data_IF_634535780775
#
_entry.id   IF_634535780775
#
_cell.length_a   1.000
_cell.length_b   1.000
_cell.length_c   1.000
_cell.angle_alpha   90.00
_cell.angle_beta   90.00
_cell.angle_gamma   90.00
#
_symmetry.space_group_name_H-M   'P 1'
#
loop_
_entity.id
_entity.type
_entity.pdbx_description
1 polymer ?
#
# COMPACT_ATOMS: atom_id res chain seq x y z
N UNK A 1 -17.49 16.36 -9.25
CA UNK A 1 -17.17 15.16 -9.90
C UNK A 1 -15.59 15.42 -10.31
N UNK A 2 -15.56 16.66 -11.11
CA UNK A 2 -14.51 16.91 -11.95
C UNK A 2 -13.07 17.16 -11.07
N UNK A 3 -13.19 17.95 -10.01
CA UNK A 3 -12.23 18.04 -8.90
C UNK A 3 -11.87 16.96 -8.37
N UNK A 4 -12.45 16.10 -8.42
CA UNK A 4 -11.96 14.62 -8.20
C UNK A 4 -11.27 13.83 -8.56
N UNK A 5 -11.63 14.11 -9.90
CA UNK A 5 -11.01 13.67 -11.03
C UNK A 5 -9.51 14.19 -11.39
N UNK A 6 -9.77 15.14 -11.18
CA UNK A 6 -8.13 16.47 -10.86
C UNK A 6 -7.15 15.62 -9.95
N UNK A 7 -7.75 14.99 -8.85
CA UNK A 7 -6.86 15.01 -7.66
C UNK A 7 -5.62 14.21 -7.73
N UNK A 8 -4.84 14.70 -7.39
CA UNK A 8 -3.10 13.49 -7.15
C UNK A 8 -3.56 12.92 -6.17
N UNK A 9 -3.82 11.53 -6.38
CA UNK A 9 -4.27 10.08 -5.68
C UNK A 9 -2.81 9.62 -5.12
N UNK A 10 -1.71 10.15 -5.65
CA UNK A 10 -0.26 9.73 -5.21
C UNK A 10 0.35 10.61 -4.30
N UNK A 11 -0.31 11.75 -4.06
CA UNK A 11 0.20 12.55 -2.69
C UNK A 11 -0.33 11.85 -1.83
N UNK A 12 0.57 11.80 -0.12
CA UNK A 12 0.06 11.82 0.90
C UNK A 12 -1.25 12.22 1.82
N UNK A 13 -1.47 13.65 1.22
CA UNK A 13 -2.73 14.33 1.71
C UNK A 13 -3.77 13.26 1.02
N UNK A 14 -4.07 12.71 -0.05
CA UNK A 14 -5.19 11.62 -0.69
C UNK A 14 -5.47 10.77 0.51
N UNK A 15 -5.01 10.46 1.46
CA UNK A 15 -4.88 9.18 2.43
C UNK A 15 -5.41 9.84 3.70
N UNK A 16 -6.35 8.98 4.14
CA UNK A 16 -6.95 9.45 5.83
C UNK A 16 -6.03 8.77 6.55
N UNK A 17 -5.00 8.83 6.79
CA UNK A 17 -3.65 8.55 7.38
C UNK A 17 -4.12 8.35 9.37
N UNK A 18 -4.60 9.70 9.67
CA UNK A 18 -5.42 9.43 10.76
C UNK A 18 -6.25 8.14 11.29
N UNK A 19 -7.35 8.28 10.37
CA UNK A 19 -8.40 6.77 10.57
C UNK A 19 -7.39 5.60 10.75
N UNK A 20 -6.68 5.65 9.77
CA UNK A 20 -5.93 4.37 9.43
C UNK A 20 -4.87 3.77 10.49
N UNK A 21 -3.87 5.04 11.19
CA UNK A 21 -3.59 4.93 12.52
C UNK A 21 -4.19 4.72 13.66
N UNK A 22 -5.81 4.99 13.85
CA UNK A 22 -7.02 5.14 14.69
C UNK A 22 -7.27 3.49 14.81
N UNK A 23 -7.34 2.96 13.43
CA UNK A 23 -7.82 1.80 13.30
C UNK A 23 -6.92 0.55 13.27
N UNK A 24 -5.84 1.04 13.35
CA UNK A 24 -4.72 -0.05 13.20
C UNK A 24 -4.47 -0.37 15.11
N UNK A 25 -5.17 1.13 15.93
CA UNK A 25 -4.61 1.27 17.24
C UNK A 25 -5.56 0.16 17.91
N UNK A 26 -7.06 0.39 17.74
CA UNK A 26 -7.93 -0.38 18.04
C UNK A 26 -7.88 -2.31 17.27
N UNK A 27 -7.37 -2.46 16.81
CA UNK A 27 -6.96 -3.81 16.03
C UNK A 27 -6.27 -4.48 17.17
N UNK A 28 -5.00 -3.53 17.22
CA UNK A 28 -3.84 -4.66 18.32
C UNK A 28 -4.42 -4.29 19.36
N UNK A 29 -4.89 -3.55 20.22
CA UNK A 29 -6.01 -3.68 21.26
C UNK A 29 -6.74 -4.49 21.40
N UNK A 30 -7.22 -5.24 20.62
CA UNK A 30 -8.34 -6.72 20.17
C UNK A 30 -9.78 -5.90 19.99
N UNK A 31 -9.86 -4.89 19.62
CA UNK A 31 -11.15 -4.32 18.91
C UNK A 31 -11.30 -4.48 17.85
N UNK A 32 -12.72 -4.78 17.12
CA UNK A 32 -12.59 -4.63 15.61
C UNK A 32 -12.96 -3.48 15.31
N UNK A 33 -12.38 -3.12 13.94
CA UNK A 33 -12.98 -2.03 13.26
C UNK A 33 -13.74 -1.64 12.01
N UNK A 34 -14.57 -0.83 11.37
CA UNK A 34 -15.47 -0.80 9.78
C UNK A 34 -14.62 0.04 9.21
N UNK A 35 -13.79 -0.30 8.32
CA UNK A 35 -12.66 -0.18 7.65
C UNK A 35 -13.64 0.81 6.06
N UNK A 36 -13.94 1.41 5.84
CA UNK A 36 -13.90 2.12 4.98
C UNK A 36 -14.14 1.67 3.45
N UNK A 37 -14.87 2.01 2.69
CA UNK A 37 -14.51 1.27 1.13
C UNK A 37 -14.71 2.28 0.18
N UNK A 38 -13.70 2.19 -0.79
CA UNK A 38 -13.50 3.28 -1.83
C UNK A 38 -13.97 2.90 -3.16
N UNK A 39 -15.29 3.67 -3.78
CA UNK A 39 -15.41 3.95 -4.86
C UNK A 39 -14.92 4.35 -6.00
N UNK A 40 -14.38 3.58 -7.24
CA UNK A 40 -13.47 3.93 -7.62
C UNK A 40 -14.04 4.58 -9.49
N UNK A 41 -15.21 4.22 -9.48
CA UNK A 41 -16.08 5.10 -10.15
C UNK A 41 -16.59 6.96 -10.31
N UNK A 42 -16.46 6.57 -9.03
CA UNK A 42 -17.17 7.55 -8.06
C UNK A 42 -16.11 9.24 -7.27
N UNK A 43 -15.10 7.88 -7.52
CA UNK A 43 -13.54 8.84 -6.69
C UNK A 43 -13.41 9.35 -5.83
N UNK A 44 -14.35 8.62 -4.70
CA UNK A 44 -14.62 8.94 -3.81
C UNK A 44 -14.51 7.66 -2.65
N UNK A 45 -14.84 8.00 -1.22
CA UNK A 45 -15.07 7.25 0.26
C UNK A 45 -16.83 6.46 -0.67
N UNK A 46 -16.36 5.36 0.17
CA UNK A 46 -18.12 4.79 -0.22
C UNK A 46 -19.03 4.79 1.33
N UNK A 47 -20.01 5.17 0.99
CA UNK A 47 -21.04 4.74 2.32
C UNK A 47 -20.94 3.32 2.73
N UNK A 48 -19.93 2.74 2.21
CA UNK A 48 -20.07 1.19 2.81
C UNK A 48 -18.71 1.17 3.20
N UNK A 49 -18.87 -0.19 4.30
CA UNK A 49 -17.81 -0.31 5.27
C UNK A 49 -17.92 -1.99 5.17
N UNK A 50 -16.42 -2.45 5.70
CA UNK A 50 -16.59 -3.72 5.60
C UNK A 50 -15.35 -3.97 7.29
N UNK A 51 -16.73 -4.80 8.41
CA UNK A 51 -15.71 -5.08 9.17
C UNK A 51 -14.37 -6.17 9.56
N UNK A 52 -13.17 -5.53 9.88
CA UNK A 52 -12.23 -6.08 10.50
C UNK A 52 -11.98 -6.39 11.78
N UNK A 53 -12.14 -7.77 12.06
CA UNK A 53 -11.64 -8.32 13.39
C UNK A 53 -10.23 -8.14 13.39
N UNK A 54 -9.81 -8.54 14.76
CA UNK A 54 -8.60 -8.47 15.32
C UNK A 54 -7.94 -9.87 14.90
N UNK A 55 -6.57 -10.14 14.25
CA UNK A 55 -5.79 -10.79 13.80
C UNK A 55 -4.18 -10.95 14.59
N UNK A 56 -3.70 -12.14 14.71
CA UNK A 56 -2.29 -12.29 14.86
C UNK A 56 -1.03 -11.80 14.24
N UNK A 57 -1.70 -11.71 12.58
CA UNK A 57 -0.82 -10.85 11.99
C UNK A 57 -1.52 -10.21 10.90
N UNK A 58 -1.83 -8.53 10.83
CA UNK A 58 -1.91 -7.84 9.67
C UNK A 58 -0.81 -7.32 8.72
N UNK A 59 -1.13 -7.37 7.56
CA UNK A 59 -0.38 -7.22 6.38
C UNK A 59 -1.22 -5.58 6.11
N UNK A 60 -0.21 -4.42 6.01
CA UNK A 60 -0.87 -3.11 5.46
C UNK A 60 0.06 -2.92 4.25
N UNK A 61 -0.99 -3.00 3.38
CA UNK A 61 -0.38 -2.36 2.07
C UNK A 61 -0.25 -1.10 0.90
N UNK A 62 0.76 -0.63 0.58
CA UNK A 62 0.42 0.71 -0.33
C UNK A 62 1.79 1.64 -0.46
N UNK A 63 1.53 2.02 -1.50
CA UNK A 63 2.82 2.95 -1.72
C UNK A 63 3.09 4.05 -0.78
N UNK A 64 1.96 4.54 0.10
CA UNK A 64 2.52 5.77 0.81
C UNK A 64 2.78 5.15 2.66
N UNK A 65 2.48 3.67 2.86
CA UNK A 65 2.35 3.18 4.13
C UNK A 65 3.54 3.15 4.62
N UNK A 66 4.71 3.64 4.49
CA UNK A 66 6.32 4.02 5.24
C UNK A 66 6.17 5.43 4.73
N UNK A 67 5.47 6.07 4.84
CA UNK A 67 5.47 8.04 4.25
C UNK A 67 5.51 8.42 6.16
N UNK A 68 4.58 8.49 6.77
CA UNK A 68 3.96 8.55 7.95
C UNK A 68 5.10 7.96 9.10
N UNK A 69 5.71 8.87 9.42
CA UNK A 69 6.14 8.06 10.92
C UNK A 69 5.46 7.30 12.22
N UNK A 70 4.46 8.14 12.10
CA UNK A 70 3.29 7.67 13.45
C UNK A 70 3.05 6.05 12.82
N UNK A 71 2.90 5.83 11.68
CA UNK A 71 2.05 4.51 11.05
C UNK A 71 3.62 3.72 11.01
N UNK A 72 4.40 3.99 10.46
CA UNK A 72 5.81 3.30 11.38
C UNK A 72 6.28 2.67 12.41
N UNK A 73 5.82 3.45 13.25
CA UNK A 73 6.22 2.95 14.60
C UNK A 73 5.16 2.26 14.85
N UNK A 74 4.13 1.71 14.21
CA UNK A 74 2.77 0.91 14.55
C UNK A 74 3.85 -0.62 13.93
N UNK A 75 4.33 -0.77 13.02
CA UNK A 75 4.83 -1.57 11.79
C UNK A 75 5.80 -2.48 12.93
N UNK A 76 6.36 -4.09 13.40
CA UNK A 76 6.97 -4.68 13.41
C UNK A 76 8.17 -4.93 12.39
N UNK A 77 7.60 -5.11 10.95
CA UNK A 77 8.17 -5.60 10.01
C UNK A 77 7.93 -4.04 8.69
N UNK A 78 9.13 -3.76 8.15
CA UNK A 78 8.92 -3.02 7.55
C UNK A 78 9.16 -3.43 6.13
N UNK A 79 8.79 -3.15 4.57
CA UNK A 79 9.15 -4.06 3.62
C UNK A 79 8.86 -3.10 2.46
N UNK A 80 10.03 -3.26 1.96
CA UNK A 80 10.53 -2.10 0.72
C UNK A 80 9.92 -2.91 -0.33
N UNK A 81 9.46 -3.04 -1.59
CA UNK A 81 9.13 -3.74 -2.56
C UNK A 81 9.94 -2.84 -3.79
N UNK A 82 11.29 -3.23 -4.20
CA UNK A 82 12.00 -2.60 -5.18
C UNK A 82 11.73 -2.96 -6.42
N UNK A 83 11.58 -1.71 -7.46
CA UNK A 83 11.43 -2.42 -8.49
C UNK A 83 11.74 -1.32 -9.21
N UNK A 84 12.71 -1.53 -10.59
CA UNK A 84 12.70 -0.57 -11.35
C UNK A 84 12.15 0.32 -12.16
N UNK A 85 12.43 1.33 -12.38
CA UNK A 85 11.52 2.38 -13.05
C UNK A 85 10.65 1.95 -14.51
N UNK A 86 11.72 1.22 -15.24
CA UNK A 86 11.13 0.79 -16.72
C UNK A 86 10.54 -0.25 -17.08
N UNK A 87 10.46 -1.31 -15.78
CA UNK A 87 9.30 -2.36 -15.14
C UNK A 87 8.19 -1.85 -14.95
N UNK A 88 8.13 -0.66 -13.74
CA UNK A 88 7.05 0.12 -13.19
C UNK A 88 6.27 0.61 -14.00
N UNK A 89 6.75 1.23 -15.50
CA UNK A 89 6.31 1.79 -16.30
C UNK A 89 5.69 1.00 -17.54
N UNK A 90 6.25 0.17 -17.55
CA UNK A 90 5.97 -0.79 -18.01
C UNK A 90 4.84 -1.84 -17.86
N UNK A 91 5.00 -2.13 -16.77
CA UNK A 91 3.67 -3.17 -16.20
C UNK A 91 2.40 -1.84 -16.24
N UNK A 92 2.51 -0.46 -15.93
CA UNK A 92 1.60 0.26 -15.74
C UNK A 92 0.76 0.56 -17.14
N UNK A 93 1.56 0.64 -18.12
CA UNK A 93 1.02 0.88 -19.41
C UNK A 93 0.39 -0.15 -19.93
N UNK A 94 0.72 -1.40 -19.37
CA UNK A 94 0.43 -2.87 -20.40
C UNK A 94 -1.31 -3.06 -19.33
N UNK A 95 -1.27 -2.57 -17.85
CA UNK A 95 -2.99 -2.78 -17.21
C UNK A 95 -3.67 -1.64 -17.53
N UNK A 96 -3.04 -0.46 -17.57
CA UNK A 96 -3.99 1.34 -17.91
C UNK A 96 -4.67 0.44 -19.01
N UNK A 97 -4.02 0.13 -20.36
CA UNK A 97 -4.39 -0.27 -21.69
C UNK A 97 -5.34 -1.45 -21.67
N UNK A 98 -5.10 -1.97 -21.02
CA UNK A 98 -5.53 -3.74 -21.23
C UNK A 98 -6.94 -3.45 -19.84
N UNK A 99 -6.79 -2.70 -18.77
CA UNK A 99 -8.13 -3.28 -17.90
C UNK A 99 -8.84 -2.24 -17.98
N UNK A 100 -7.99 -0.80 -17.81
CA UNK A 100 -9.04 0.64 -17.64
C UNK A 100 -8.95 1.64 -18.72
N UNK A 101 -9.10 0.94 -20.36
CA UNK A 101 -9.30 1.53 -21.66
C UNK A 101 -8.50 2.71 -22.11
N UNK A 102 -7.40 3.33 -20.96
CA UNK A 102 -6.54 4.22 -21.62
C UNK A 102 -5.86 4.26 -22.34
N UNK A 103 -5.46 5.18 -23.21
CA UNK A 103 -4.32 5.68 -24.44
C UNK A 103 -3.03 5.32 -23.91
N UNK A 104 -2.23 5.20 -24.74
CA UNK A 104 -0.62 5.37 -24.35
C UNK A 104 -0.39 6.44 -24.05
N UNK A 105 -0.53 7.88 -24.55
CA UNK A 105 -0.23 8.79 -24.61
C UNK A 105 -0.97 9.71 -23.00
N UNK A 106 -1.82 8.77 -23.02
CA UNK A 106 -2.71 9.91 -21.36
C UNK A 106 -2.02 8.82 -20.19
N UNK A 107 -1.30 7.66 -20.87
CA UNK A 107 -0.84 6.75 -19.28
C UNK A 107 0.41 7.57 -19.25
N UNK A 108 1.45 7.80 -20.78
CA UNK A 108 2.81 8.52 -20.51
C UNK A 108 2.49 9.68 -19.97
N UNK A 109 1.47 10.76 -20.28
CA UNK A 109 1.32 11.88 -19.94
C UNK A 109 1.35 12.00 -18.21
N UNK A 110 0.75 10.94 -17.72
CA UNK A 110 0.74 11.35 -16.16
C UNK A 110 1.48 10.11 -15.76
N UNK A 111 2.17 9.47 -16.48
CA UNK A 111 3.68 8.75 -15.36
C UNK A 111 4.39 10.55 -15.22
N UNK A 112 4.69 10.73 -16.30
CA UNK A 112 5.58 12.18 -16.45
C UNK A 112 5.44 13.04 -15.38
N UNK A 113 4.16 13.45 -15.41
CA UNK A 113 3.32 14.78 -14.80
C UNK A 113 3.18 14.74 -13.12
N UNK A 114 2.46 13.72 -12.79
CA UNK A 114 2.49 13.08 -11.54
C UNK A 114 2.56 11.83 -11.13
N UNK A 115 2.88 10.63 -11.97
CA UNK A 115 3.41 9.42 -10.81
C UNK A 115 4.87 9.34 -10.38
N UNK A 116 5.44 9.68 -10.99
CA UNK A 116 7.27 9.62 -11.40
C UNK A 116 7.49 10.58 -10.08
N UNK A 117 7.08 11.87 -10.65
CA UNK A 117 7.57 13.01 -9.78
C UNK A 117 7.17 12.79 -8.17
N UNK A 118 5.98 12.45 -8.11
CA UNK A 118 5.49 12.06 -6.92
C UNK A 118 6.24 10.50 -6.24
N UNK A 119 6.65 9.83 -6.54
CA UNK A 119 7.28 8.86 -6.18
C UNK A 119 8.85 9.09 -5.87
N UNK A 120 9.75 9.93 -6.69
CA UNK A 120 10.79 10.15 -6.05
C UNK A 120 10.83 11.11 -5.19
N UNK A 121 9.57 11.91 -4.68
CA UNK A 121 9.33 12.69 -3.54
C UNK A 121 8.72 12.16 -2.86
N UNK A 122 8.06 11.56 -2.46
CA UNK A 122 7.45 10.42 -1.33
C UNK A 122 7.61 9.29 -1.04
N UNK A 123 8.27 8.00 -2.46
CA UNK A 123 8.11 7.02 -2.32
C UNK A 123 9.63 6.59 -1.65
N UNK A 124 10.30 6.95 -3.13
CA UNK A 124 11.73 6.61 -2.72
C UNK A 124 12.52 6.96 -1.57
N UNK A 125 12.56 7.89 -1.19
CA UNK A 125 13.46 8.33 0.07
C UNK A 125 12.44 7.32 1.42
N UNK A 126 11.63 6.50 1.25
CA UNK A 126 10.93 5.91 2.33
C UNK A 126 11.55 4.72 2.69
N UNK A 127 12.32 4.07 1.56
CA UNK A 127 12.88 2.71 0.94
C UNK A 127 14.06 2.63 2.32
N UNK A 128 15.21 4.25 2.90
CA UNK A 128 15.71 3.65 4.12
C UNK A 128 14.94 3.38 5.41
N UNK A 129 13.87 3.50 5.06
CA UNK A 129 13.06 3.01 6.43
C UNK A 129 12.83 1.33 6.91
N UNK A 130 13.20 0.71 5.52
CA UNK A 130 12.37 -0.76 5.38
C UNK A 130 13.70 -1.43 6.33
N UNK A 131 13.11 -2.86 6.74
CA UNK A 131 13.81 -3.50 7.81
C UNK A 131 14.08 -4.43 6.37
N UNK A 132 13.15 -4.78 5.43
CA UNK A 132 14.04 -5.90 4.35
C UNK A 132 13.44 -5.01 3.27
N UNK A 133 14.12 -5.13 2.47
CA UNK A 133 13.94 -4.68 0.66
C UNK A 133 14.05 -5.92 -0.19
N UNK A 134 12.92 -6.28 -1.11
CA UNK A 134 12.51 -7.20 -1.68
C UNK A 134 12.46 -6.64 -3.04
N UNK A 135 14.16 -6.86 -4.40
CA UNK A 135 13.80 -6.91 -5.47
C UNK A 135 12.85 -7.54 -6.10
N UNK A 136 12.50 -7.04 -7.53
CA UNK A 136 11.07 -7.47 -7.96
C UNK A 136 10.32 -8.13 -7.84
N UNK A 137 9.59 -7.83 -6.51
CA UNK A 137 8.41 -8.36 -5.84
C UNK A 137 8.09 -9.36 -5.99
N UNK A 138 7.01 -9.93 -6.76
CA UNK A 138 6.05 -11.12 -6.59
C UNK A 138 7.31 -12.50 -7.19
N UNK A 139 7.96 -11.70 -8.42
CA UNK A 139 9.17 -13.05 -9.03
C UNK A 139 10.65 -12.90 -7.90
N UNK A 140 10.66 -12.82 -7.32
CA UNK A 140 11.42 -13.24 -6.33
C UNK A 140 11.15 -14.31 -5.16
N UNK A 141 11.35 -15.44 -5.70
CA UNK A 141 10.07 -16.27 -5.05
C UNK A 141 11.02 -16.90 -3.30
N UNK A 142 12.77 -15.83 -3.03
CA UNK A 142 13.24 -16.51 -2.08
C UNK A 142 12.79 -15.68 -0.96
N UNK A 143 12.60 -14.48 -1.23
CA UNK A 143 12.10 -13.17 -0.36
C UNK A 143 10.81 -13.86 -0.15
N UNK A 144 9.69 -13.82 -0.90
CA UNK A 144 8.59 -14.36 -0.46
C UNK A 144 8.64 -15.69 0.36
N UNK A 145 9.36 -16.93 -0.01
CA UNK A 145 9.58 -17.93 1.03
C UNK A 145 9.65 -17.50 2.67
N UNK A 146 10.91 -16.17 2.48
CA UNK A 146 11.81 -15.95 3.37
C UNK A 146 10.69 -15.54 4.40
N UNK A 147 9.51 -14.39 3.89
CA UNK A 147 8.62 -13.71 4.10
C UNK A 147 7.57 -14.66 4.92
N UNK A 148 7.02 -15.43 4.12
CA UNK A 148 5.78 -16.40 4.38
C UNK A 148 6.46 -17.55 5.92
N UNK A 149 7.63 -18.21 6.37
CA UNK A 149 8.34 -18.91 6.83
C UNK A 149 8.42 -18.06 8.12
N UNK A 150 8.43 -16.96 8.00
CA UNK A 150 8.95 -15.56 9.10
C UNK A 150 7.64 -15.58 9.85
N UNK A 151 6.23 -15.55 9.09
CA UNK A 151 4.57 -15.45 9.52
C UNK A 151 4.43 -16.24 9.74
N UNK A 152 4.60 -17.45 8.91
CA UNK A 152 4.31 -19.14 9.61
C UNK A 152 4.46 -18.88 10.86
N UNK A 153 6.24 -18.49 11.30
CA UNK A 153 6.51 -18.83 13.04
C UNK A 153 5.60 -18.06 13.34
N UNK A 154 5.41 -16.38 13.63
CA UNK A 154 4.79 -15.73 14.66
C UNK A 154 3.58 -16.32 14.90
N UNK A 155 2.60 -16.78 13.70
CA UNK A 155 1.05 -17.38 13.88
C UNK A 155 1.26 -19.13 14.48
N UNK A 156 2.24 -19.31 14.63
CA UNK A 156 2.64 -20.41 15.63
C UNK A 156 2.38 -20.35 16.69
N UNK A 157 3.69 -19.48 17.14
CA UNK A 157 4.31 -18.65 18.48
C UNK A 157 2.89 -18.62 19.11
N UNK A 158 2.06 -17.97 18.30
CA UNK A 158 0.76 -16.82 19.10
C UNK A 158 -0.01 -18.24 19.04
N UNK A 159 -0.47 -19.61 18.38
CA UNK A 159 -1.10 -20.54 19.16
C UNK A 159 -0.54 -21.27 19.82
N UNK A 160 0.78 -21.85 19.90
CA UNK A 160 1.42 -21.91 21.16
C UNK A 160 1.42 -21.57 23.09
N UNK A 161 1.07 -19.70 22.75
CA UNK A 161 0.65 -19.12 23.62
C UNK A 161 -0.57 -18.46 24.16
N UNK A 162 -1.42 -19.61 23.71
CA UNK A 162 -2.88 -19.61 24.34
C UNK A 162 -3.25 -21.10 24.60
#
# INVERSE_FOLDING_TARGET
FEERVSTNYDHPFAFDTDLMIAQINELLEGRPVDIPTYDYAEHTRSSKTYRQEPQDVFIVEGILVLEDKRLRDLMDIKIFVDTDDDVRIIRRIKRDMEERGRSLDSVIEQYLGVVKPMYHQFIEPTKRYADVIIPEGVTNTVAIDLITTKIEKILNEAREGK
#
